data_IF_283057527778
#
_entry.id   IF_283057527778
#
_cell.length_a   1.000
_cell.length_b   1.000
_cell.length_c   1.000
_cell.angle_alpha   90.00
_cell.angle_beta   90.00
_cell.angle_gamma   90.00
#
_symmetry.space_group_name_H-M   'P 1'
#
loop_
_entity.id
_entity.type
_entity.pdbx_description
1 polymer ?
#
# COMPACT_ATOMS: atom_id res chain seq x y z
N UNK A 1 -0.09 11.51 -14.76
CA UNK A 1 1.02 10.42 -14.24
C UNK A 1 0.11 9.50 -14.23
N UNK A 2 0.05 8.28 -14.55
CA UNK A 2 -0.89 7.33 -14.91
C UNK A 2 -0.56 6.62 -13.58
N UNK A 3 -1.75 6.30 -13.01
CA UNK A 3 -1.67 4.92 -11.94
C UNK A 3 -1.98 3.49 -13.31
N UNK A 4 -1.03 2.77 -13.08
CA UNK A 4 -0.72 1.72 -13.00
C UNK A 4 -1.36 0.57 -12.61
N UNK A 5 -2.70 0.55 -12.92
CA UNK A 5 -3.65 -0.99 -11.73
C UNK A 5 -3.54 -2.26 -12.80
N UNK A 6 -2.56 -2.96 -11.92
CA UNK A 6 -2.70 -4.48 -12.38
C UNK A 6 -3.68 -5.25 -11.72
N UNK A 7 -4.80 -5.37 -12.41
CA UNK A 7 -5.59 -6.53 -12.47
C UNK A 7 -5.56 -8.11 -13.10
N UNK A 8 -5.20 -8.99 -12.03
CA UNK A 8 -4.68 -10.56 -12.73
C UNK A 8 -6.04 -11.17 -12.33
N UNK A 9 -6.77 -11.46 -13.79
CA UNK A 9 -7.96 -12.10 -13.51
C UNK A 9 -7.67 -13.33 -14.16
N UNK A 10 -8.01 -14.33 -13.07
CA UNK A 10 -7.43 -15.55 -13.46
C UNK A 10 -8.14 -16.43 -14.86
N UNK A 11 -7.75 -16.89 -16.08
CA UNK A 11 -8.43 -17.17 -16.81
C UNK A 11 -8.56 -18.78 -16.86
N UNK A 12 -9.51 -19.19 -16.95
CA UNK A 12 -10.51 -20.77 -17.31
C UNK A 12 -11.38 -20.78 -18.02
N UNK A 13 -11.00 -21.29 -18.86
CA UNK A 13 -12.45 -21.95 -20.22
C UNK A 13 -12.88 -22.92 -19.81
N UNK A 14 -14.52 -22.64 -20.00
CA UNK A 14 -15.56 -23.05 -20.17
C UNK A 14 -16.22 -24.86 -19.52
N UNK A 15 -17.32 -24.59 -18.89
CA UNK A 15 -18.40 -25.55 -19.39
C UNK A 15 -19.86 -25.85 -18.71
N UNK A 16 -20.56 -25.49 -18.49
CA UNK A 16 -22.26 -25.12 -17.58
C UNK A 16 -22.21 -26.59 -17.63
N UNK A 17 -22.48 -26.14 -15.85
CA UNK A 17 -23.51 -27.52 -15.08
C UNK A 17 -23.34 -26.91 -13.72
N UNK A 18 -24.69 -27.45 -13.00
CA UNK A 18 -25.74 -27.01 -11.77
C UNK A 18 -24.72 -27.31 -10.36
N UNK A 19 -23.36 -27.60 -10.58
CA UNK A 19 -22.96 -28.35 -9.00
C UNK A 19 -22.03 -26.89 -8.59
N UNK A 20 -21.93 -25.95 -8.57
CA UNK A 20 -20.56 -24.66 -8.26
C UNK A 20 -20.37 -24.25 -6.41
N UNK A 21 -21.10 -24.81 -5.62
CA UNK A 21 -20.59 -24.19 -4.62
C UNK A 21 -19.78 -24.96 -4.03
N UNK A 22 -19.49 -25.76 -4.28
CA UNK A 22 -18.08 -26.99 -3.36
C UNK A 22 -17.12 -26.42 -4.42
N UNK A 23 -17.08 -25.77 -5.37
CA UNK A 23 -15.90 -25.28 -6.75
C UNK A 23 -15.27 -24.35 -5.84
N UNK A 24 -16.36 -22.92 -5.69
CA UNK A 24 -16.13 -21.33 -5.68
C UNK A 24 -15.17 -21.53 -4.32
N UNK A 25 -15.80 -22.59 -3.16
CA UNK A 25 -15.21 -21.99 -1.67
C UNK A 25 -13.59 -22.38 -2.14
N UNK A 26 -13.11 -23.46 -2.95
CA UNK A 26 -12.08 -24.64 -3.06
C UNK A 26 -10.71 -23.34 -3.74
N UNK A 27 -11.41 -22.40 -4.44
CA UNK A 27 -10.83 -21.33 -5.42
C UNK A 27 -10.46 -20.37 -4.35
N UNK A 28 -11.19 -19.64 -3.98
CA UNK A 28 -11.17 -18.59 -2.62
C UNK A 28 -9.93 -18.90 -1.69
N UNK A 29 -10.22 -20.61 -1.57
CA UNK A 29 -8.65 -20.97 -0.01
C UNK A 29 -7.55 -20.91 -1.08
N UNK A 30 -7.83 -21.44 -2.53
CA UNK A 30 -6.25 -21.62 -3.27
C UNK A 30 -5.82 -19.88 -3.38
N UNK A 31 -6.15 -18.97 -3.36
CA UNK A 31 -6.04 -17.65 -3.81
C UNK A 31 -5.84 -17.15 -2.07
N UNK A 32 -6.07 -17.10 -1.24
CA UNK A 32 -5.80 -16.94 0.14
C UNK A 32 -4.31 -17.64 0.41
N UNK A 33 -4.49 -19.03 0.13
CA UNK A 33 -3.28 -19.79 0.55
C UNK A 33 -2.37 -19.35 -0.02
N UNK A 34 -2.23 -18.46 -1.31
CA UNK A 34 -1.14 -17.95 -2.71
C UNK A 34 -0.91 -16.80 -1.73
N UNK A 35 -1.85 -15.76 -1.74
CA UNK A 35 -1.41 -14.87 -0.59
C UNK A 35 -0.93 -15.03 0.34
N UNK A 36 -1.00 -15.72 1.34
CA UNK A 36 -0.62 -16.13 2.58
C UNK A 36 0.72 -17.02 2.91
N UNK A 37 1.10 -16.96 1.21
CA UNK A 37 2.36 -17.99 1.12
C UNK A 37 3.89 -16.79 0.71
N UNK A 38 4.81 -16.59 1.83
CA UNK A 38 5.57 -15.88 1.00
C UNK A 38 6.13 -16.31 -0.16
N UNK A 39 6.73 -17.58 -0.19
CA UNK A 39 7.14 -18.32 -1.54
C UNK A 39 6.55 -18.62 -2.45
N UNK A 40 5.10 -18.60 -2.68
CA UNK A 40 4.07 -18.52 -3.70
C UNK A 40 4.21 -17.16 -4.16
N UNK A 41 3.85 -16.16 -3.78
CA UNK A 41 3.44 -14.71 -3.55
C UNK A 41 4.62 -13.87 -4.79
N UNK A 42 5.98 -14.33 -4.09
CA UNK A 42 7.15 -13.43 -4.22
C UNK A 42 6.98 -13.36 -5.91
N UNK A 43 6.98 -14.20 -6.64
CA UNK A 43 7.34 -14.35 -8.13
C UNK A 43 6.36 -12.68 -9.03
N UNK A 44 5.21 -13.13 -7.95
CA UNK A 44 4.11 -11.86 -8.86
C UNK A 44 4.55 -10.55 -8.20
N UNK A 45 4.58 -10.53 -6.88
CA UNK A 45 5.38 -9.08 -6.10
C UNK A 45 6.71 -8.46 -6.68
N UNK A 46 7.47 -9.44 -7.18
CA UNK A 46 8.34 -8.87 -8.05
C UNK A 46 8.79 -8.55 -9.42
N UNK A 47 7.47 -9.03 -9.77
CA UNK A 47 7.24 -8.79 -11.18
C UNK A 47 6.32 -7.43 -11.19
N UNK A 48 5.20 -7.34 -10.28
CA UNK A 48 4.60 -6.06 -10.14
C UNK A 48 6.30 -4.98 -9.49
N UNK A 49 6.73 -5.24 -8.98
CA UNK A 49 8.11 -3.88 -8.62
C UNK A 49 8.64 -3.50 -10.04
N UNK A 50 8.66 -4.97 -11.02
CA UNK A 50 9.45 -4.62 -12.05
C UNK A 50 8.77 -3.97 -13.23
N UNK A 51 8.04 -3.67 -13.19
CA UNK A 51 6.91 -3.18 -14.34
C UNK A 51 6.73 -4.26 -15.44
N UNK A 52 7.08 -6.07 -15.25
CA UNK A 52 6.93 -6.72 -15.60
C UNK A 52 6.01 -7.70 -15.76
N UNK A 53 5.49 -7.99 -16.53
CA UNK A 53 4.26 -9.43 -16.50
C UNK A 53 5.76 -10.66 -16.25
N UNK A 54 4.92 -11.52 -15.61
CA UNK A 54 5.25 -12.44 -14.97
C UNK A 54 6.02 -13.13 -16.50
N UNK A 55 7.25 -13.43 -16.89
CA UNK A 55 7.76 -14.36 -17.71
C UNK A 55 7.90 -15.68 -17.20
N UNK A 56 7.95 -16.64 -18.02
CA UNK A 56 7.72 -18.25 -17.76
C UNK A 56 8.74 -18.53 -17.07
N UNK A 57 8.71 -19.55 -15.62
CA UNK A 57 9.26 -19.62 -14.47
C UNK A 57 11.09 -20.67 -14.82
N UNK A 58 11.17 -19.92 -15.92
CA UNK A 58 12.47 -20.60 -16.19
C UNK A 58 13.48 -20.10 -16.28
N UNK A 59 14.57 -20.46 -15.12
CA UNK A 59 15.66 -20.08 -15.02
C UNK A 59 15.85 -18.58 -14.03
N UNK A 60 15.20 -18.29 -13.07
CA UNK A 60 15.50 -16.46 -12.19
C UNK A 60 16.15 -16.81 -11.62
N UNK A 61 17.51 -16.38 -11.32
CA UNK A 61 18.02 -16.14 -9.98
C UNK A 61 17.30 -15.93 -8.43
N UNK A 62 17.32 -16.29 -7.20
CA UNK A 62 16.48 -16.02 -6.33
C UNK A 62 16.55 -14.60 -5.67
N UNK A 63 15.25 -14.49 -6.32
CA UNK A 63 14.45 -12.91 -5.90
C UNK A 63 14.62 -12.60 -4.06
N UNK A 64 14.75 -10.66 -3.98
CA UNK A 64 14.34 -10.84 -2.54
C UNK A 64 13.62 -11.33 -1.86
N UNK A 65 14.18 -11.10 -0.52
CA UNK A 65 13.64 -12.23 0.23
C UNK A 65 11.78 -11.13 0.49
N UNK A 66 10.74 -12.39 0.62
CA UNK A 66 9.43 -11.92 1.01
C UNK A 66 9.12 -12.74 2.32
N UNK A 67 8.56 -11.35 3.04
CA UNK A 67 8.25 -11.05 4.31
C UNK A 67 6.71 -10.85 4.41
N UNK A 68 5.34 -11.32 4.54
CA UNK A 68 4.32 -10.94 5.52
C UNK A 68 4.39 -10.00 6.16
N UNK A 69 3.84 -8.53 6.74
CA UNK A 69 3.77 -7.93 7.84
C UNK A 69 3.16 -7.48 8.63
N UNK A 70 1.75 -7.64 8.10
CA UNK A 70 0.80 -7.91 8.46
C UNK A 70 -0.07 -8.42 7.85
N UNK A 71 -1.52 -8.73 7.87
CA UNK A 71 -2.58 -9.40 7.50
C UNK A 71 -3.84 -8.94 8.45
N UNK A 72 -4.72 -8.59 7.15
CA UNK A 72 -6.27 -8.50 8.01
C UNK A 72 -7.10 -9.15 6.88
N UNK A 73 -7.61 -10.23 7.84
CA UNK A 73 -9.02 -11.04 6.91
C UNK A 73 -10.39 -10.90 7.47
N UNK A 74 -10.91 -10.42 6.28
CA UNK A 74 -12.27 -10.36 6.69
C UNK A 74 -13.41 -11.39 5.99
N UNK A 75 -14.12 -12.37 6.17
CA UNK A 75 -14.10 -13.46 5.36
C UNK A 75 -14.99 -13.17 4.85
N UNK A 76 -15.29 -13.36 3.55
CA UNK A 76 -16.20 -12.94 2.81
C UNK A 76 -16.35 -11.32 2.22
N UNK A 77 -15.71 -10.93 2.86
CA UNK A 77 -15.12 -9.28 2.01
C UNK A 77 -14.38 -9.32 1.64
N UNK A 78 -12.75 -8.82 2.25
CA UNK A 78 -11.36 -8.51 1.75
C UNK A 78 -10.62 -9.26 2.66
N UNK A 79 -9.09 -9.58 2.29
CA UNK A 79 -7.93 -9.82 2.78
C UNK A 79 -7.42 -8.77 2.18
N UNK A 80 -6.45 -8.03 3.12
CA UNK A 80 -5.45 -6.90 2.59
C UNK A 80 -4.05 -7.49 3.40
N UNK A 81 -2.78 -7.31 2.94
CA UNK A 81 -1.85 -8.01 3.37
C UNK A 81 -0.89 -7.15 3.22
N UNK A 82 0.14 -6.45 4.03
CA UNK A 82 1.50 -6.15 4.22
C UNK A 82 2.26 -6.51 3.30
N UNK A 83 3.21 -6.49 2.34
CA UNK A 83 4.14 -7.36 2.04
C UNK A 83 5.76 -6.60 2.19
N UNK A 84 6.72 -7.26 2.76
CA UNK A 84 8.13 -6.73 2.34
C UNK A 84 9.13 -7.24 1.70
N UNK A 85 9.77 -6.62 0.59
CA UNK A 85 9.77 -7.50 -0.30
C UNK A 85 11.54 -6.58 -0.78
N UNK A 86 12.69 -7.12 -0.32
CA UNK A 86 13.97 -6.24 -0.02
C UNK A 86 14.08 -5.16 0.61
N UNK A 87 14.04 -4.10 0.11
CA UNK A 87 13.23 -2.54 0.87
C UNK A 87 11.86 -1.57 0.76
N UNK A 88 11.35 -2.63 -0.22
CA UNK A 88 10.30 -1.92 -1.02
C UNK A 88 8.93 -2.36 0.05
N UNK A 89 7.47 -1.88 0.09
CA UNK A 89 6.76 -2.37 0.75
C UNK A 89 5.40 -2.53 -0.35
N UNK A 90 4.96 -3.41 -0.09
CA UNK A 90 3.55 -3.64 -1.23
C UNK A 90 2.16 -3.98 -0.23
N UNK A 91 1.13 -3.21 -0.52
CA UNK A 91 -0.22 -4.30 -0.62
C UNK A 91 -0.98 -4.70 -0.74
N UNK A 92 -1.25 -6.02 -0.85
CA UNK A 92 -2.33 -6.30 -1.42
C UNK A 92 -3.55 -6.73 -0.94
N UNK A 93 -4.53 -6.80 -1.87
CA UNK A 93 -5.99 -6.68 -1.26
C UNK A 93 -6.49 -7.74 -2.28
N UNK A 94 -7.08 -9.07 -1.42
CA UNK A 94 -7.76 -9.86 -2.29
C UNK A 94 -9.62 -9.35 -2.18
N UNK A 95 -10.18 -9.22 -2.97
CA UNK A 95 -11.56 -9.26 -2.64
C UNK A 95 -12.68 -10.43 -3.01
N UNK A 96 -13.55 -10.51 -2.91
CA UNK A 96 -14.50 -11.58 -2.80
C UNK A 96 -15.88 -10.84 -3.69
N UNK A 97 -16.19 -11.62 -4.62
CA UNK A 97 -17.28 -10.97 -5.10
C UNK A 97 -18.31 -10.88 -4.02
N UNK A 98 -19.13 -10.13 -4.05
CA UNK A 98 -20.68 -10.21 -2.98
C UNK A 98 -21.71 -10.82 -3.84
N UNK A 99 -22.04 -11.72 -2.50
CA UNK A 99 -23.06 -12.95 -3.53
C UNK A 99 -24.82 -11.82 -3.62
N UNK A 100 -24.67 -10.83 -3.40
CA UNK A 100 -26.01 -10.05 -3.53
C UNK A 100 -26.05 -9.25 -4.35
N UNK A 101 -25.27 -8.56 -5.44
CA UNK A 101 -25.40 -7.94 -6.90
C UNK A 101 -26.26 -8.35 -7.70
N UNK A 102 -27.14 -8.05 -7.75
CA UNK A 102 -28.62 -9.23 -8.65
C UNK A 102 -28.94 -8.77 -9.92
N UNK A 103 -27.69 -7.89 -10.04
CA UNK A 103 -27.65 -7.65 -11.60
C UNK A 103 -26.20 -8.49 -12.02
N UNK A 104 -25.29 -9.06 -11.43
CA UNK A 104 -24.38 -9.61 -11.81
C UNK A 104 -24.53 -10.81 -12.60
N UNK A 105 -25.56 -11.09 -13.44
CA UNK A 105 -26.44 -12.43 -13.65
C UNK A 105 -25.65 -13.03 -14.41
N UNK A 106 -24.37 -12.96 -15.96
CA UNK A 106 -24.43 -13.78 -16.47
C UNK A 106 -22.62 -14.55 -16.12
N UNK A 107 -21.50 -14.17 -14.98
CA UNK A 107 -20.19 -14.69 -14.81
C UNK A 107 -19.99 -14.79 -13.77
N UNK A 108 -19.07 -15.86 -13.50
CA UNK A 108 -18.01 -16.20 -12.16
C UNK A 108 -17.72 -14.85 -11.87
N UNK A 109 -17.37 -14.26 -11.20
CA UNK A 109 -16.60 -13.00 -10.44
C UNK A 109 -15.49 -13.95 -9.52
N UNK A 110 -13.85 -14.12 -10.46
CA UNK A 110 -12.90 -14.75 -9.39
C UNK A 110 -13.04 -14.01 -8.76
N UNK A 111 -12.35 -14.28 -7.37
CA UNK A 111 -11.22 -13.27 -6.38
C UNK A 111 -10.23 -12.78 -7.06
N UNK A 112 -9.98 -11.44 -6.72
CA UNK A 112 -9.09 -10.17 -7.55
C UNK A 112 -8.25 -9.98 -7.04
N UNK A 113 -6.88 -10.13 -6.82
CA UNK A 113 -6.06 -9.61 -6.12
C UNK A 113 -5.36 -8.40 -6.73
N UNK A 114 -5.58 -7.20 -6.18
CA UNK A 114 -4.92 -6.17 -6.68
C UNK A 114 -3.59 -5.54 -5.51
N UNK A 115 -2.66 -4.80 -6.34
CA UNK A 115 -1.17 -4.83 -5.91
C UNK A 115 -0.93 -2.72 -5.73
N UNK A 116 -0.44 -2.26 -4.48
CA UNK A 116 -0.67 -0.97 -4.19
C UNK A 116 1.09 -0.99 -4.11
N UNK A 117 1.91 0.01 -4.12
CA UNK A 117 2.92 0.35 -3.78
C UNK A 117 2.52 0.73 -2.25
N UNK A 118 3.14 1.06 -1.04
CA UNK A 118 2.51 0.98 0.10
C UNK A 118 2.10 2.54 0.71
N UNK A 119 3.14 3.73 -0.20
CA UNK A 119 2.52 5.11 -0.37
C UNK A 119 1.27 5.36 -0.66
N UNK A 120 1.13 4.29 -1.84
CA UNK A 120 -0.15 4.60 -2.84
C UNK A 120 -1.43 3.25 -2.15
N UNK A 121 -1.10 3.14 -0.98
CA UNK A 121 -2.45 2.86 0.57
C UNK A 121 -3.37 3.79 -0.17
N UNK A 122 -4.87 2.89 -0.77
CA UNK A 122 -6.50 4.09 -0.97
C UNK A 122 -6.93 4.19 0.23
N UNK A 123 -6.39 3.19 1.63
CA UNK A 123 -7.49 3.43 2.78
C UNK A 123 -6.52 4.89 3.17
N UNK A 124 -5.06 5.10 2.47
CA UNK A 124 -4.39 6.24 3.12
C UNK A 124 -3.88 7.22 2.33
N UNK A 125 -4.98 8.28 1.58
CA UNK A 125 -4.84 9.16 0.68
C UNK A 125 -4.03 10.09 0.74
N UNK A 126 -3.65 10.55 2.19
CA UNK A 126 -2.58 11.47 2.32
C UNK A 126 -1.23 10.83 2.37
N UNK A 127 -0.74 9.71 2.54
CA UNK A 127 -0.10 8.98 3.03
C UNK A 127 1.78 9.31 1.06
N UNK A 128 1.31 9.38 0.66
CA UNK A 128 2.34 9.59 -0.04
C UNK A 128 2.51 11.02 -0.09
N UNK A 129 1.84 12.29 0.28
CA UNK A 129 2.10 13.58 0.30
C UNK A 129 3.01 13.50 1.88
N UNK A 130 2.67 12.66 3.22
CA UNK A 130 3.06 12.98 3.97
C UNK A 130 4.65 12.39 4.09
N UNK A 131 4.92 11.76 3.40
CA UNK A 131 6.29 10.57 2.75
C UNK A 131 7.19 11.71 2.04
N UNK A 132 6.59 12.88 0.98
CA UNK A 132 7.38 13.54 0.35
C UNK A 132 7.64 14.75 1.47
N UNK A 133 8.96 14.84 1.05
CA UNK A 133 10.49 15.96 1.57
C UNK A 133 10.19 17.20 1.44
N UNK A 134 9.38 17.73 -0.01
CA UNK A 134 9.26 19.01 -0.70
C UNK A 134 7.97 19.17 -0.32
N UNK A 135 6.80 18.36 -0.65
CA UNK A 135 5.51 18.94 0.45
C UNK A 135 5.56 19.12 1.77
N UNK A 136 5.33 18.33 2.16
CA UNK A 136 6.26 18.32 3.87
C UNK A 136 6.84 19.47 3.85
N UNK A 137 8.30 19.88 3.66
CA UNK A 137 8.40 21.29 3.55
C UNK A 137 7.73 22.34 3.45
N UNK A 138 6.82 22.21 2.76
CA UNK A 138 6.01 23.17 2.51
C UNK A 138 5.19 23.63 3.31
N UNK A 139 4.17 22.28 3.68
CA UNK A 139 2.97 22.44 4.85
C UNK A 139 3.88 22.46 6.02
N UNK A 140 5.19 22.70 5.92
CA UNK A 140 5.44 22.99 7.60
C UNK A 140 6.02 24.39 7.59
N UNK A 141 6.57 24.64 6.28
CA UNK A 141 6.53 26.32 6.74
C UNK A 141 5.57 27.12 6.89
N UNK A 142 4.26 26.89 6.23
CA UNK A 142 2.67 27.11 6.57
C UNK A 142 2.23 26.69 7.66
N UNK A 143 2.46 25.88 8.34
CA UNK A 143 2.07 25.41 9.49
C UNK A 143 2.82 25.35 11.01
N UNK A 144 4.13 25.62 11.03
CA UNK A 144 5.05 25.68 11.66
C UNK A 144 4.76 27.35 12.32
N UNK A 145 4.99 27.67 13.70
CA UNK A 145 4.34 29.09 14.18
C UNK A 145 6.28 29.94 14.00
N UNK A 146 7.13 29.39 13.48
CA UNK A 146 8.14 30.69 13.47
C UNK A 146 8.34 30.52 12.13
N UNK A 147 7.73 29.48 11.23
CA UNK A 147 7.92 30.12 9.94
C UNK A 147 6.67 30.34 9.65
N UNK A 148 5.52 30.80 9.59
CA UNK A 148 4.42 31.10 9.84
C UNK A 148 4.25 32.63 9.88
N UNK A 149 5.10 33.25 11.12
CA UNK A 149 5.91 34.29 11.49
C UNK A 149 6.45 34.58 10.63
N UNK A 150 7.51 33.84 9.72
CA UNK A 150 8.48 34.17 9.18
C UNK A 150 9.85 34.35 9.45
N UNK A 151 10.14 34.50 11.15
CA UNK A 151 11.30 34.21 11.81
C UNK A 151 12.26 32.66 11.45
N UNK A 152 11.71 31.75 10.72
CA UNK A 152 12.94 30.81 10.25
C UNK A 152 11.64 30.39 9.22
N UNK A 153 12.69 29.52 8.61
CA UNK A 153 12.18 28.52 6.82
C UNK A 153 12.55 27.13 7.21
N UNK A 154 11.67 26.32 6.90
CA UNK A 154 12.02 24.78 6.92
C UNK A 154 13.07 24.81 5.17
N UNK A 155 14.56 24.35 5.22
CA UNK A 155 14.86 24.56 3.88
C UNK A 155 15.34 22.68 3.64
N UNK A 156 15.50 21.86 4.57
CA UNK A 156 15.04 20.45 4.32
C UNK A 156 14.48 19.59 5.69
N UNK A 157 13.80 18.95 4.84
CA UNK A 157 12.85 18.23 5.43
C UNK A 157 13.01 16.27 4.71
N UNK A 158 13.36 15.54 5.98
CA UNK A 158 13.43 14.11 5.79
C UNK A 158 12.19 13.91 6.42
N UNK A 159 11.22 12.61 5.49
CA UNK A 159 10.29 11.81 6.50
C UNK A 159 11.23 10.00 6.20
N UNK A 160 10.73 9.81 7.15
CA UNK A 160 11.21 8.24 8.08
C UNK A 160 9.95 7.85 8.33
N UNK A 161 9.47 6.56 7.24
CA UNK A 161 8.36 6.08 8.09
C UNK A 161 8.65 5.17 9.64
N UNK A 162 7.87 5.38 10.44
CA UNK A 162 8.49 4.45 11.88
C UNK A 162 7.72 3.39 11.94
N UNK A 163 6.11 3.60 12.10
CA UNK A 163 5.39 2.62 12.02
C UNK A 163 4.21 2.89 11.05
N UNK A 164 3.79 1.84 10.64
CA UNK A 164 2.75 1.48 10.00
C UNK A 164 1.35 0.53 10.20
N UNK A 165 0.48 0.79 10.21
CA UNK A 165 -0.54 -0.15 9.75
C UNK A 165 -1.73 0.11 9.23
N UNK A 166 -1.69 -1.04 8.51
CA UNK A 166 -2.84 -1.64 7.05
C UNK A 166 -3.79 -1.27 6.77
N UNK A 167 -4.15 0.27 6.08
CA UNK A 167 -5.32 1.20 6.26
C UNK A 167 -5.93 1.82 7.49
N UNK A 168 -5.26 1.76 8.16
CA UNK A 168 -5.52 2.57 10.02
C UNK A 168 -4.50 3.60 9.54
N UNK A 169 -3.36 3.57 10.24
CA UNK A 169 -2.55 4.35 11.07
C UNK A 169 -1.23 4.57 10.58
N UNK A 170 -0.42 5.31 10.20
CA UNK A 170 1.48 5.55 9.87
C UNK A 170 1.47 6.68 10.88
N UNK A 171 2.94 6.25 11.82
CA UNK A 171 3.82 7.37 12.43
C UNK A 171 4.75 7.81 11.34
N UNK A 172 5.46 8.81 11.81
CA UNK A 172 6.22 9.71 10.87
C UNK A 172 7.25 10.56 11.52
N UNK A 173 8.54 10.28 11.50
CA UNK A 173 9.60 10.96 11.88
C UNK A 173 9.68 12.08 10.43
N UNK A 174 9.82 13.61 11.23
CA UNK A 174 10.62 14.53 10.45
C UNK A 174 11.38 15.21 10.56
N UNK A 175 13.01 15.01 10.22
CA UNK A 175 14.58 15.78 10.18
C UNK A 175 14.65 17.02 9.59
N UNK A 176 14.00 18.02 10.30
CA UNK A 176 14.24 19.62 9.57
C UNK A 176 15.26 19.96 9.66
N UNK A 177 15.79 21.14 8.75
CA UNK A 177 17.00 21.97 9.03
C UNK A 177 16.22 23.03 8.85
N UNK A 178 15.92 24.10 10.01
CA UNK A 178 15.91 25.23 9.82
C UNK A 178 16.73 26.32 9.87
N UNK A 179 16.71 27.57 8.74
CA UNK A 179 17.23 28.30 8.84
C UNK A 179 16.55 29.57 9.24
N UNK A 180 17.16 30.31 10.32
CA UNK A 180 16.47 31.73 10.84
C UNK A 180 16.97 33.00 9.44
N UNK A 181 15.78 33.60 9.23
CA UNK A 181 15.60 34.94 8.68
C UNK A 181 17.15 36.15 8.68
N UNK A 182 16.92 36.26 9.69
CA UNK A 182 18.01 37.60 10.34
C UNK A 182 19.30 36.61 10.55
N UNK A 183 19.21 35.91 11.08
CA UNK A 183 20.73 35.87 11.38
C UNK A 183 21.14 34.32 10.23
N UNK A 184 20.59 33.75 9.25
CA UNK A 184 21.13 32.81 8.44
C UNK A 184 21.33 31.50 9.27
N UNK A 185 21.38 31.33 10.11
CA UNK A 185 21.66 30.33 11.11
C UNK A 185 21.26 29.34 10.95
N UNK A 186 21.53 28.09 10.60
CA UNK A 186 20.88 26.51 10.41
C UNK A 186 20.31 25.87 11.78
N UNK A 187 19.45 25.46 12.31
CA UNK A 187 19.50 24.72 13.35
C UNK A 187 18.37 23.42 12.83
N UNK A 188 19.00 22.24 13.63
CA UNK A 188 18.47 21.29 13.87
C UNK A 188 17.13 21.38 14.82
N UNK A 189 15.54 20.20 13.92
CA UNK A 189 14.98 19.51 14.56
C UNK A 189 14.04 18.69 14.43
N UNK A 190 13.73 17.42 15.16
CA UNK A 190 12.78 16.85 15.17
C UNK A 190 11.70 16.48 15.19
N UNK A 191 11.07 16.66 14.14
CA UNK A 191 8.93 16.48 14.90
C UNK A 191 8.30 14.88 13.89
N UNK A 192 7.80 14.34 14.99
CA UNK A 192 6.74 13.42 14.83
C UNK A 192 5.32 13.62 14.51
N UNK A 193 5.25 13.03 13.46
CA UNK A 193 3.72 12.98 13.16
C UNK A 193 3.07 11.45 12.93
N UNK A 194 1.59 11.94 13.64
CA UNK A 194 0.71 10.61 13.33
C UNK A 194 -0.28 10.58 11.97
N UNK A 195 -0.36 10.33 11.24
CA UNK A 195 -1.43 10.12 10.27
C UNK A 195 -2.69 9.46 10.69
N UNK A 196 -3.81 9.11 10.28
CA UNK A 196 -4.75 8.43 10.00
C UNK A 196 -5.65 8.25 9.20
N UNK A 197 -6.41 7.46 8.90
CA UNK A 197 -7.10 7.00 7.75
C UNK A 197 -8.57 8.08 7.56
N UNK A 198 -8.91 8.78 8.97
CA UNK A 198 -9.96 9.25 9.32
C UNK A 198 -9.83 10.67 10.39
N UNK A 199 -10.15 11.95 10.26
CA UNK A 199 -10.06 12.75 10.43
C UNK A 199 -10.96 12.86 12.13
N UNK A 200 -11.82 11.92 11.76
CA UNK A 200 -12.52 11.83 13.21
C UNK A 200 -11.74 10.76 14.16
N UNK A 201 -10.24 9.78 13.95
CA UNK A 201 -9.83 9.62 14.49
C UNK A 201 -8.45 10.20 15.02
N UNK A 202 -8.10 11.59 14.66
CA UNK A 202 -7.11 12.51 15.25
C UNK A 202 -7.67 13.68 15.88
N UNK A 203 -8.98 13.55 16.30
CA UNK A 203 -9.26 14.27 17.28
C UNK A 203 -9.55 13.78 18.62
#
# INVERSE_FOLDING_TARGET
MNTMIAQIAAHNTATANHTNTTNDASIDQRLLETALNPRRIQPLLHSFLNGKLPSSAASAKPGPACHILDAKYEPGKRCSILYEVGAQMIIGELTWPSKTDPNAEHAPRLPTMQLYPFEQDPDMAALPTVMDDAAMRRILNESLPTCAAGLQHVVRCRATLLRYRLGKRATLRYDLHLRHKATGVISKRTLFGKLYHSAEKAA
#
